data_IF_499604021310
#
_entry.id   IF_499604021310
#
_cell.length_a   1.000
_cell.length_b   1.000
_cell.length_c   1.000
_cell.angle_alpha   90.00
_cell.angle_beta   90.00
_cell.angle_gamma   90.00
#
_symmetry.space_group_name_H-M   'P 1'
#
loop_
_entity.id
_entity.type
_entity.pdbx_description
1 polymer ?
#
# COMPACT_ATOMS: atom_id res chain seq x y z
N UNK A 1 -12.74 8.94 19.33
CA UNK A 1 -11.25 8.93 18.54
C UNK A 1 -11.73 8.74 17.65
N UNK A 2 -10.58 9.37 16.64
CA UNK A 2 -10.41 9.07 15.20
C UNK A 2 -9.68 8.57 14.69
N UNK A 3 -9.54 7.44 14.02
CA UNK A 3 -8.13 6.53 13.59
C UNK A 3 -8.11 6.83 11.74
N UNK A 4 -7.05 7.17 11.62
CA UNK A 4 -6.78 6.23 10.14
C UNK A 4 -5.85 5.40 9.81
N UNK A 5 -6.39 4.80 9.37
CA UNK A 5 -6.04 3.51 8.68
C UNK A 5 -5.63 3.41 6.99
N UNK A 6 -3.85 3.50 7.28
CA UNK A 6 -3.76 3.67 5.71
C UNK A 6 -2.74 2.72 5.35
N UNK A 7 -3.29 1.94 4.80
CA UNK A 7 -2.42 0.19 4.05
C UNK A 7 -2.23 0.30 2.38
N UNK A 8 -1.08 -0.48 2.67
CA UNK A 8 -0.41 -0.54 0.89
C UNK A 8 0.30 -1.23 1.27
N UNK A 9 0.75 -2.05 -0.25
CA UNK A 9 1.82 -3.04 -0.33
C UNK A 9 3.51 -2.52 -0.02
N UNK A 10 3.33 -1.11 -0.10
CA UNK A 10 4.96 -0.06 0.01
C UNK A 10 6.07 -0.54 -0.41
N UNK A 11 6.59 -0.79 -1.45
CA UNK A 11 7.45 -1.99 -2.39
C UNK A 11 8.17 -0.82 -3.49
N UNK A 12 9.01 0.04 -3.10
CA UNK A 12 8.75 0.41 -1.95
C UNK A 12 7.96 1.83 -1.74
N UNK A 13 7.31 2.38 -0.69
CA UNK A 13 7.33 3.33 -0.04
C UNK A 13 7.64 4.67 -0.82
N UNK A 14 6.65 5.88 -1.14
CA UNK A 14 6.98 7.04 -1.89
C UNK A 14 6.61 8.09 -1.65
N UNK A 15 6.83 9.23 -2.40
CA UNK A 15 6.51 10.80 -2.02
C UNK A 15 4.74 10.88 -2.63
N UNK A 16 4.65 10.17 -3.25
CA UNK A 16 3.05 10.04 -3.85
C UNK A 16 2.40 9.19 -2.67
N UNK A 17 2.83 8.62 -2.12
CA UNK A 17 2.07 7.88 -0.79
C UNK A 17 2.28 8.68 0.48
N UNK A 18 3.39 9.05 0.71
CA UNK A 18 3.37 10.50 1.81
C UNK A 18 1.91 11.59 1.40
N UNK A 19 2.25 12.10 0.59
CA UNK A 19 1.04 13.14 -0.27
C UNK A 19 0.05 12.70 0.10
N UNK A 20 -0.75 11.39 -0.61
CA UNK A 20 -2.02 10.97 -0.24
C UNK A 20 -2.29 10.47 1.25
N UNK A 21 -1.56 10.47 2.06
CA UNK A 21 -1.69 9.80 3.83
C UNK A 21 -2.07 11.70 3.80
N UNK A 22 -1.16 12.54 3.93
CA UNK A 22 -1.57 14.35 4.07
C UNK A 22 -3.15 14.35 3.86
N UNK A 23 -3.06 14.12 2.44
CA UNK A 23 -4.76 14.85 2.05
C UNK A 23 -5.95 14.00 2.59
N UNK A 24 -5.55 12.99 2.98
CA UNK A 24 -6.34 11.94 3.86
C UNK A 24 -6.86 12.12 5.29
N UNK A 25 -5.30 12.68 5.83
CA UNK A 25 -5.08 12.92 7.38
C UNK A 25 -5.97 14.60 7.20
N UNK A 26 -5.78 15.56 6.05
CA UNK A 26 -6.58 16.39 6.16
C UNK A 26 -7.97 16.46 5.95
N UNK A 27 -8.42 15.85 5.37
CA UNK A 27 -9.55 15.77 5.31
C UNK A 27 -10.67 14.88 6.54
N UNK A 28 -9.95 14.55 7.47
CA UNK A 28 -10.50 13.49 8.58
C UNK A 28 -9.83 14.36 9.65
N UNK A 29 -8.87 14.98 9.77
CA UNK A 29 -8.51 15.57 11.32
C UNK A 29 -8.15 14.22 12.19
N UNK A 30 -7.51 13.01 12.18
CA UNK A 30 -7.47 11.93 12.98
C UNK A 30 -6.90 12.41 14.20
N UNK A 31 -7.08 11.65 15.05
CA UNK A 31 -6.46 11.58 16.97
C UNK A 31 -5.26 10.84 16.54
N UNK A 32 -4.99 9.43 15.58
CA UNK A 32 -4.34 9.01 15.25
C UNK A 32 -4.08 8.28 13.88
N UNK A 33 -3.02 8.57 13.08
CA UNK A 33 -2.78 7.26 12.04
C UNK A 33 -2.57 6.04 12.03
N UNK A 34 -2.36 5.36 11.47
CA UNK A 34 -1.42 3.88 10.99
C UNK A 34 -1.89 3.43 9.82
N UNK A 35 0.29 3.61 9.92
CA UNK A 35 0.08 2.89 8.55
C UNK A 35 0.32 1.33 8.54
N UNK A 36 0.03 0.84 7.50
CA UNK A 36 0.10 -0.58 7.85
C UNK A 36 0.57 -1.76 6.30
N UNK A 37 1.67 -1.65 6.55
CA UNK A 37 2.73 -2.64 5.52
C UNK A 37 1.62 -3.71 5.22
N UNK A 38 0.88 -4.10 4.12
CA UNK A 38 0.20 -5.93 3.99
C UNK A 38 1.38 -6.64 3.77
N UNK A 39 0.54 -7.94 4.55
CA UNK A 39 1.76 -8.74 4.67
C UNK A 39 1.85 -9.57 3.29
N UNK A 40 1.13 -10.44 3.04
CA UNK A 40 1.06 -10.59 1.21
C UNK A 40 -0.30 -10.30 0.60
N UNK A 41 -0.37 -9.63 -0.49
CA UNK A 41 -1.58 -9.52 -0.91
C UNK A 41 -1.83 -10.44 -1.81
N UNK A 42 -3.49 -10.84 -1.62
CA UNK A 42 -3.85 -12.32 -2.54
C UNK A 42 -4.14 -11.61 -3.97
N UNK A 43 -3.34 -10.34 -4.37
CA UNK A 43 -3.83 -10.10 -5.73
C UNK A 43 -2.42 -10.19 -6.48
N UNK A 44 -0.98 -10.05 -5.62
CA UNK A 44 0.06 -9.79 -6.47
C UNK A 44 0.69 -11.11 -6.52
N UNK A 45 2.00 -11.28 -6.87
CA UNK A 45 2.89 -12.69 -6.98
C UNK A 45 4.03 -12.39 -6.58
N UNK A 46 3.81 -11.42 -5.15
CA UNK A 46 4.75 -11.47 -4.12
C UNK A 46 5.34 -9.45 -4.28
N UNK A 47 5.60 -9.24 -3.39
CA UNK A 47 6.75 -8.25 -2.92
C UNK A 47 8.04 -8.27 -3.32
N UNK A 48 9.42 -7.55 -3.59
CA UNK A 48 10.61 -7.66 -4.16
C UNK A 48 11.41 -7.55 -2.59
N UNK A 49 11.01 -6.82 -1.62
CA UNK A 49 11.51 -6.53 -0.30
C UNK A 49 10.63 -7.22 0.57
N UNK A 50 11.44 -7.57 1.63
CA UNK A 50 10.87 -8.54 2.38
C UNK A 50 9.68 -7.63 3.48
N UNK A 51 9.11 -8.09 4.03
CA UNK A 51 7.54 -7.37 4.93
C UNK A 51 8.43 -6.82 6.31
N UNK A 52 9.56 -7.15 6.77
CA UNK A 52 10.59 -6.22 7.59
C UNK A 52 11.27 -5.24 6.90
N UNK A 53 11.38 -4.98 5.76
CA UNK A 53 12.16 -4.04 5.08
C UNK A 53 11.32 -3.23 4.70
N UNK A 54 10.09 -3.39 4.24
CA UNK A 54 8.74 -2.67 4.04
C UNK A 54 8.21 -1.94 5.18
N UNK A 55 8.27 -2.29 6.35
CA UNK A 55 8.08 -1.90 7.26
C UNK A 55 8.92 -0.72 8.14
N UNK A 56 10.10 -0.31 7.76
CA UNK A 56 11.27 -0.18 7.85
C UNK A 56 11.30 0.81 7.32
N UNK A 57 11.01 0.49 5.89
CA UNK A 57 10.54 1.67 4.38
C UNK A 57 9.50 2.76 4.94
N UNK A 58 8.54 2.38 5.61
CA UNK A 58 7.43 3.12 6.07
C UNK A 58 7.66 3.94 7.63
N UNK A 59 8.95 3.73 8.06
CA UNK A 59 9.18 4.72 9.13
C UNK A 59 9.23 6.36 8.66
N UNK A 60 9.12 6.07 7.06
CA UNK A 60 9.26 7.43 6.33
C UNK A 60 8.11 8.36 6.64
N UNK A 61 6.78 7.61 6.64
CA UNK A 61 5.73 8.68 6.94
C UNK A 61 6.18 9.32 8.53
N UNK A 62 6.58 9.10 8.95
CA UNK A 62 6.78 9.78 10.63
C UNK A 62 7.71 11.04 10.04
N UNK A 63 7.89 11.68 9.28
CA UNK A 63 7.98 12.92 8.80
C UNK A 63 7.09 13.45 8.27
N UNK A 64 5.81 12.82 8.48
CA UNK A 64 4.63 13.68 8.09
C UNK A 64 4.77 14.36 9.83
N UNK A 65 4.98 13.82 10.90
CA UNK A 65 3.98 13.95 12.19
C UNK A 65 5.36 15.14 12.33
N UNK A 66 6.85 14.74 12.09
CA UNK A 66 7.20 15.92 12.61
C UNK A 66 7.10 17.10 11.68
N UNK A 67 6.45 16.98 10.56
CA UNK A 67 5.83 17.90 10.26
C UNK A 67 4.79 18.65 10.60
N UNK A 68 3.97 18.36 11.32
CA UNK A 68 2.88 18.41 11.86
C UNK A 68 1.53 18.58 11.30
N UNK A 69 1.58 17.26 9.67
CA UNK A 69 0.59 17.50 9.01
C UNK A 69 -0.05 15.87 9.33
N UNK A 70 0.20 15.59 10.00
CA UNK A 70 -0.61 14.49 10.48
C UNK A 70 -0.37 14.01 12.42
N UNK A 71 -0.97 13.89 13.48
CA UNK A 71 -1.25 13.68 14.61
C UNK A 71 -0.15 12.37 14.89
N UNK A 72 -0.43 12.04 16.11
CA UNK A 72 0.81 10.91 16.20
C UNK A 72 0.49 9.19 15.26
N UNK A 73 1.41 9.23 14.75
CA UNK A 73 1.37 8.14 13.86
C UNK A 73 2.24 6.57 14.21
N UNK A 74 1.74 5.89 13.51
CA UNK A 74 2.34 4.33 13.90
C UNK A 74 2.40 3.82 12.29
N UNK A 75 3.66 3.05 12.56
CA UNK A 75 3.80 1.80 11.84
C UNK A 75 3.59 0.42 11.81
N UNK A 76 2.38 -0.34 11.76
CA UNK A 76 2.48 -1.42 12.56
C UNK A 76 2.61 -2.38 11.28
N UNK A 77 3.59 -3.07 12.34
CA UNK A 77 3.26 -4.73 11.10
C UNK A 77 2.84 -6.20 11.25
N UNK A 78 1.31 -5.64 12.16
CA UNK A 78 0.68 -6.36 11.88
C UNK A 78 0.10 -7.76 11.19
N UNK A 79 0.12 -6.77 9.75
CA UNK A 79 -0.39 -7.75 8.69
C UNK A 79 0.69 -8.11 8.08
N UNK A 80 2.40 -7.66 8.14
CA UNK A 80 3.15 -9.19 7.80
C UNK A 80 3.55 -10.38 9.02
N UNK A 81 3.31 -10.14 10.07
CA UNK A 81 2.96 -10.82 11.00
C UNK A 81 2.08 -11.77 10.84
N UNK A 82 0.97 -11.42 10.52
CA UNK A 82 -0.65 -12.55 10.08
C UNK A 82 0.19 -13.13 8.71
N UNK A 83 0.80 -12.59 7.99
CA UNK A 83 1.37 -13.82 6.40
C UNK A 83 2.53 -14.32 6.74
N UNK A 84 3.30 -14.22 7.82
CA UNK A 84 4.00 -14.79 8.23
C UNK A 84 3.50 -16.15 8.84
N UNK A 85 2.89 -15.94 9.56
CA UNK A 85 1.81 -17.06 10.29
C UNK A 85 1.00 -18.05 8.96
N UNK A 86 1.15 -17.70 8.27
CA UNK A 86 -0.11 -18.59 7.12
C UNK A 86 -1.55 -17.95 6.91
N UNK A 87 -1.85 -16.75 7.48
CA UNK A 87 -2.85 -16.44 7.68
C UNK A 87 -3.21 -15.44 6.93
N UNK A 88 -4.51 -14.99 6.19
CA UNK A 88 -5.34 -14.66 5.37
C UNK A 88 -4.94 -12.79 5.69
N UNK A 89 -4.93 -11.74 4.65
CA UNK A 89 -4.75 -10.36 5.28
C UNK A 89 -5.49 -10.12 3.92
N UNK A 90 -6.97 -9.93 4.83
CA UNK A 90 -8.37 -9.25 4.27
C UNK A 90 -8.02 -7.93 5.15
N UNK A 91 -8.69 -6.68 4.37
CA UNK A 91 -8.63 -5.59 5.10
C UNK A 91 -10.08 -5.50 6.09
N UNK A 92 -10.61 -6.02 5.79
CA UNK A 92 -11.98 -6.50 7.37
C UNK A 92 -10.97 -7.09 8.57
N UNK A 93 -9.98 -7.99 8.66
CA UNK A 93 -9.66 -8.51 9.62
C UNK A 93 -8.96 -7.58 10.68
N UNK A 94 -7.89 -6.68 9.55
CA UNK A 94 -7.46 -5.72 10.45
C UNK A 94 -8.20 -4.38 10.38
N UNK A 95 -9.18 -4.20 10.05
CA UNK A 95 -10.73 -3.18 11.04
C UNK A 95 -10.94 -3.99 11.97
N UNK A 96 -11.58 -5.28 11.97
CA UNK A 96 -11.70 -6.19 13.26
C UNK A 96 -10.69 -5.81 14.05
N UNK A 97 -9.45 -5.62 14.42
CA UNK A 97 -8.42 -6.07 14.98
C UNK A 97 -8.15 -4.93 15.80
N UNK A 98 -8.35 -3.43 14.09
CA UNK A 98 -8.35 -2.09 15.28
C UNK A 98 -9.63 -1.53 16.13
N UNK A 99 -10.43 -2.14 15.49
CA UNK A 99 -12.23 -1.67 16.39
C UNK A 99 -11.75 -2.76 17.77
N UNK A 100 -11.16 -3.87 17.96
CA UNK A 100 -10.88 -4.29 19.33
C UNK A 100 -10.16 -3.74 20.22
N UNK A 101 -9.16 -3.38 19.82
CA UNK A 101 -7.63 -2.59 20.09
C UNK A 101 -8.26 -1.35 20.70
N UNK A 102 -9.18 -0.36 20.17
CA UNK A 102 -9.44 1.00 20.44
C UNK A 102 -10.79 0.73 20.14
N UNK A 103 -11.39 -0.02 21.42
CA UNK A 103 -13.41 0.04 21.74
C UNK A 103 -13.64 1.58 21.44
N UNK A 104 -14.82 1.87 21.06
CA UNK A 104 -15.32 3.32 20.36
C UNK A 104 -14.91 4.23 19.44
N UNK A 105 -13.78 3.66 18.96
CA UNK A 105 -12.95 4.19 17.70
C UNK A 105 -13.71 4.56 16.54
N UNK A 106 -14.07 5.76 16.28
CA UNK A 106 -14.45 6.03 14.21
C UNK A 106 -13.01 5.91 13.52
N UNK A 107 -13.20 4.37 12.78
CA UNK A 107 -12.18 4.18 11.96
C UNK A 107 -12.42 4.45 10.94
N UNK A 108 -11.03 5.35 10.12
CA UNK A 108 -11.15 5.86 8.68
C UNK A 108 -10.35 5.01 8.25
N UNK A 109 -10.46 4.27 6.53
CA UNK A 109 -9.73 3.64 5.77
C UNK A 109 -9.17 4.82 4.33
N UNK A 110 -7.96 5.07 4.20
CA UNK A 110 -8.01 5.90 3.15
C UNK A 110 -7.41 4.68 2.38
N UNK A 111 -7.99 5.12 0.96
CA UNK A 111 -7.99 4.78 -0.21
C UNK A 111 -7.38 5.50 -1.46
N UNK A 112 -7.03 4.49 -2.76
CA UNK A 112 -6.88 5.63 -3.72
C UNK A 112 -8.91 5.33 -4.43
N UNK A 113 -8.69 6.28 -5.85
CA UNK A 113 -9.84 6.17 -6.36
C UNK A 113 -9.83 4.84 -7.31
N UNK A 114 -8.40 4.42 -7.37
CA UNK A 114 -9.12 2.86 -8.46
C UNK A 114 -9.04 2.04 -7.60
N UNK A 115 -9.10 1.94 -6.01
CA UNK A 115 -9.42 0.71 -5.20
C UNK A 115 -11.01 1.53 -5.44
N UNK A 116 -11.64 2.24 -4.88
CA UNK A 116 -12.67 2.30 -4.97
C UNK A 116 -13.86 1.68 -5.95
N UNK A 117 -13.31 1.68 -7.07
CA UNK A 117 -14.27 1.20 -8.61
C UNK A 117 -14.11 -0.09 -8.27
N UNK A 118 -13.23 -0.95 -7.89
CA UNK A 118 -13.18 -2.23 -7.39
C UNK A 118 -13.49 -3.00 -5.80
N UNK A 119 -14.10 -1.84 -5.09
CA UNK A 119 -14.42 -2.04 -3.85
C UNK A 119 -15.39 -3.02 -3.24
N UNK A 120 -16.25 -3.36 -4.12
CA UNK A 120 -17.42 -4.46 -3.55
C UNK A 120 -16.72 -5.72 -4.32
N UNK A 121 -15.61 -5.75 -4.46
CA UNK A 121 -15.07 -6.95 -5.07
C UNK A 121 -14.36 -7.66 -3.89
N UNK A 122 -14.31 -6.41 -2.74
CA UNK A 122 -13.56 -7.21 -1.37
C UNK A 122 -14.07 -7.82 -0.50
N UNK A 123 -13.50 -8.81 0.16
CA UNK A 123 -13.71 -9.89 0.98
C UNK A 123 -14.33 -8.90 2.35
N UNK A 124 -15.77 -9.60 2.26
CA UNK A 124 -16.92 -9.09 3.29
C UNK A 124 -16.84 -8.07 3.15
N UNK A 125 -16.87 -6.84 1.60
CA UNK A 125 -17.19 -5.27 2.01
C UNK A 125 -18.05 -4.68 2.18
N UNK A 126 -19.04 -5.20 2.50
CA UNK A 126 -20.18 -4.85 3.39
C UNK A 126 -19.70 -4.78 4.80
N UNK A 127 -18.94 -5.36 5.26
CA UNK A 127 -18.72 -5.41 6.51
C UNK A 127 -17.45 -3.88 6.95
N UNK A 128 -16.84 -4.05 5.91
CA UNK A 128 -16.16 -3.03 6.23
C UNK A 128 -16.49 -1.22 5.77
N UNK A 129 -17.75 -1.61 5.83
CA UNK A 129 -18.39 -0.02 5.64
C UNK A 129 -19.18 0.18 6.70
N UNK A 130 -19.64 -1.02 7.29
CA UNK A 130 -19.81 -1.30 8.97
C UNK A 130 -18.96 -0.53 10.01
N UNK A 131 -18.06 -1.32 9.74
CA UNK A 131 -16.74 -0.75 10.67
C UNK A 131 -15.81 0.70 10.81
N UNK A 132 -15.81 1.57 9.30
CA UNK A 132 -15.04 2.42 9.21
C UNK A 132 -15.49 3.32 7.76
N UNK A 133 -15.01 4.36 7.57
CA UNK A 133 -15.61 5.32 7.00
C UNK A 133 -14.55 5.31 5.40
N UNK A 134 -14.64 5.37 4.24
CA UNK A 134 -13.47 5.37 3.61
C UNK A 134 -13.37 6.73 2.99
N UNK A 135 -12.17 6.64 2.94
CA UNK A 135 -11.32 8.49 2.75
C UNK A 135 -10.70 8.31 1.21
N UNK A 136 -11.33 8.55 0.19
CA UNK A 136 -10.76 8.19 -1.14
C UNK A 136 -10.15 8.95 -1.87
N UNK A 137 -8.82 9.26 -1.43
CA UNK A 137 -7.89 10.32 -2.45
C UNK A 137 -7.98 10.14 -3.85
N UNK A 138 -8.15 11.04 -4.65
CA UNK A 138 -8.84 11.61 -5.96
C UNK A 138 -7.78 12.71 -6.49
N UNK A 139 -7.46 12.16 -7.58
CA UNK A 139 -6.27 13.70 -8.38
C UNK A 139 -7.16 14.29 -9.04
N UNK A 140 -8.53 13.49 -9.87
CA UNK A 140 -9.50 14.36 -10.15
C UNK A 140 -10.33 14.72 -8.75
N UNK A 141 -10.71 16.71 -8.79
CA UNK A 141 -11.06 17.01 -7.64
C UNK A 141 -12.41 17.05 -7.22
N UNK A 142 -13.21 15.49 -7.23
CA UNK A 142 -14.10 15.33 -6.98
C UNK A 142 -15.44 15.04 -8.43
N UNK A 143 -14.73 15.49 -9.63
CA UNK A 143 -15.01 15.56 -11.02
C UNK A 143 -15.28 14.74 -11.71
N UNK A 144 -14.91 13.47 -10.74
CA UNK A 144 -15.17 11.76 -11.90
C UNK A 144 -16.48 11.60 -11.72
N UNK A 145 -17.39 11.43 -12.75
CA UNK A 145 -18.77 10.48 -12.80
C UNK A 145 -18.76 9.93 -12.52
N UNK A 146 -18.03 8.44 -13.05
CA UNK A 146 -17.76 7.36 -12.77
C UNK A 146 -17.21 6.94 -11.20
N UNK A 147 -16.85 7.65 -10.50
CA UNK A 147 -16.16 7.54 -9.32
C UNK A 147 -17.53 7.77 -8.21
N UNK A 148 -18.05 9.06 -8.39
CA UNK A 148 -19.15 9.49 -7.99
C UNK A 148 -20.12 8.54 -7.72
N UNK A 149 -20.80 7.71 -9.12
CA UNK A 149 -22.00 7.09 -8.97
C UNK A 149 -21.55 5.90 -8.81
N UNK A 150 -19.77 5.41 -8.75
CA UNK A 150 -19.72 3.82 -7.50
C UNK A 150 -19.80 4.40 -6.05
N UNK A 151 -19.16 5.73 -5.77
CA UNK A 151 -19.55 6.03 -4.49
C UNK A 151 -21.22 6.22 -3.84
N UNK A 152 -21.92 6.94 -4.79
CA UNK A 152 -23.36 6.32 -4.14
C UNK A 152 -24.13 5.01 -4.38
N UNK A 153 -23.90 4.15 -4.77
CA UNK A 153 -24.39 2.79 -4.83
C UNK A 153 -23.62 2.17 -3.90
N UNK A 154 -22.24 2.47 -3.33
CA UNK A 154 -21.69 1.75 -2.54
C UNK A 154 -22.63 2.45 -1.13
N UNK A 155 -22.69 3.63 -1.35
CA UNK A 155 -22.93 4.46 0.43
C UNK A 155 -24.57 5.05 0.16
N UNK A 156 -25.60 4.66 -0.47
CA UNK A 156 -26.81 5.54 -1.23
C UNK A 156 -26.83 6.73 0.05
N UNK A 157 -26.73 6.75 1.24
CA UNK A 157 -27.21 8.17 2.52
C UNK A 157 -25.95 9.03 1.92
N UNK A 158 -24.37 8.59 1.47
CA UNK A 158 -23.25 9.48 1.17
C UNK A 158 -22.40 10.14 2.42
N UNK A 159 -22.89 9.04 3.86
CA UNK A 159 -22.46 9.46 5.14
C UNK A 159 -21.35 8.52 5.47
N UNK A 160 -20.66 7.43 4.45
CA UNK A 160 -19.52 6.74 4.60
C UNK A 160 -18.12 7.05 3.80
N UNK A 161 -18.40 7.36 2.84
CA UNK A 161 -17.31 7.66 1.87
C UNK A 161 -17.18 9.36 1.86
N UNK A 162 -16.00 9.80 1.73
CA UNK A 162 -15.18 10.70 1.70
C UNK A 162 -14.34 11.20 1.09
N UNK A 163 -14.55 12.16 0.23
CA UNK A 163 -13.68 12.21 -0.78
C UNK A 163 -12.60 13.36 -0.16
N UNK A 164 -11.46 13.25 -0.12
CA UNK A 164 -10.16 13.32 -0.05
C UNK A 164 -9.17 14.17 -1.41
N UNK A 165 -9.39 15.69 -1.90
CA UNK A 165 -8.73 15.87 -3.08
C UNK A 165 -7.12 15.94 -2.56
N UNK A 166 -6.19 15.61 -3.89
CA UNK A 166 -4.80 15.78 -4.13
C UNK A 166 -4.58 15.96 -5.28
N UNK A 167 -3.39 16.71 -5.16
CA UNK A 167 -2.57 16.92 -6.51
C UNK A 167 -1.78 15.38 -6.71
N UNK A 168 -1.95 15.09 -8.26
CA UNK A 168 -1.04 14.18 -8.38
C UNK A 168 0.38 13.81 -8.63
N UNK A 169 0.87 13.07 -8.11
CA UNK A 169 2.48 12.74 -8.22
C UNK A 169 2.32 11.72 -9.17
N UNK A 170 2.83 11.79 -10.44
CA UNK A 170 3.46 10.79 -11.38
C UNK A 170 4.23 9.74 -10.43
N UNK A 171 3.85 8.75 -9.65
CA UNK A 171 4.90 7.92 -9.54
C UNK A 171 3.88 6.28 -8.85
N UNK A 172 4.64 5.40 -9.56
CA UNK A 172 3.98 4.15 -9.29
C UNK A 172 5.39 3.36 -8.90
N UNK A 173 5.05 2.88 -7.49
CA UNK A 173 6.52 1.76 -7.35
C UNK A 173 6.99 0.96 -8.78
N UNK A 174 6.08 0.27 -9.01
CA UNK A 174 6.59 -0.60 -10.19
C UNK A 174 7.34 0.08 -10.87
N UNK A 175 7.41 1.16 -11.31
CA UNK A 175 8.16 2.35 -12.19
C UNK A 175 9.27 2.69 -11.67
N UNK A 176 9.37 2.98 -10.29
CA UNK A 176 10.45 3.11 -9.30
C UNK A 176 11.31 1.84 -9.20
N UNK A 177 10.90 0.45 -9.18
CA UNK A 177 11.52 -0.41 -9.29
C UNK A 177 12.26 -0.64 -10.71
N UNK A 178 11.94 -0.23 -11.55
CA UNK A 178 12.24 -0.38 -13.16
C UNK A 178 13.90 0.70 -12.88
N UNK A 179 13.02 1.87 -12.88
CA UNK A 179 14.21 3.04 -12.63
C UNK A 179 15.53 2.42 -11.84
N UNK A 180 15.24 1.70 -10.51
CA UNK A 180 16.50 1.87 -9.76
C UNK A 180 17.09 0.60 -10.32
N UNK A 181 16.55 -0.46 -10.88
CA UNK A 181 16.90 -1.92 -11.32
C UNK A 181 18.05 -1.06 -12.50
N UNK A 182 17.44 -0.30 -13.30
CA UNK A 182 17.96 0.28 -14.29
C UNK A 182 19.93 1.25 -13.84
N UNK A 183 19.61 1.34 -12.49
CA UNK A 183 20.68 2.38 -11.82
C UNK A 183 20.37 4.01 -11.06
N UNK A 184 18.99 4.32 -12.13
CA UNK A 184 18.38 5.29 -11.48
C UNK A 184 18.29 5.70 -9.50
N UNK A 185 19.04 6.57 -9.21
CA UNK A 185 18.54 7.09 -8.44
C UNK A 185 17.34 7.27 -7.18
N UNK A 186 16.50 7.93 -8.02
CA UNK A 186 14.89 8.48 -7.88
C UNK A 186 14.85 9.56 -6.87
N UNK A 187 15.88 10.34 -6.50
CA UNK A 187 15.93 11.40 -5.66
C UNK A 187 14.68 11.81 -5.43
N UNK A 188 14.21 12.03 -6.08
CA UNK A 188 12.90 12.96 -5.83
C UNK A 188 11.47 12.34 -5.67
N UNK A 189 11.65 11.11 -5.79
CA UNK A 189 10.42 10.50 -5.77
C UNK A 189 10.36 9.22 -4.30
N UNK A 190 11.78 9.08 -3.86
CA UNK A 190 12.20 8.18 -2.78
C UNK A 190 11.96 9.58 -1.71
N UNK A 191 11.57 9.22 -0.20
CA UNK A 191 11.99 9.50 0.81
C UNK A 191 13.54 9.32 1.38
N UNK A 192 14.33 10.27 1.64
CA UNK A 192 15.57 9.97 2.19
C UNK A 192 15.80 8.56 3.45
N UNK A 193 15.16 8.72 3.95
CA UNK A 193 15.05 6.94 4.39
C UNK A 193 14.57 5.74 3.74
N UNK A 194 13.79 6.07 2.87
CA UNK A 194 13.53 5.06 1.89
C UNK A 194 14.83 4.89 0.79
N UNK A 195 15.56 5.31 0.38
CA UNK A 195 16.55 5.48 -0.60
C UNK A 195 17.92 5.23 0.49
N UNK A 196 18.16 5.47 2.13
CA UNK A 196 18.92 4.55 2.50
C UNK A 196 18.87 3.27 3.03
N UNK A 197 17.78 2.71 3.14
CA UNK A 197 17.15 1.32 2.94
C UNK A 197 17.67 0.76 2.29
N UNK A 198 17.19 1.53 0.34
CA UNK A 198 17.47 0.48 -0.55
C UNK A 198 18.86 0.25 -0.79
N UNK A 199 19.09 1.45 -0.76
CA UNK A 199 20.81 1.16 -0.89
C UNK A 199 21.80 0.27 0.06
N UNK A 200 21.33 0.65 1.28
CA UNK A 200 21.74 -0.44 2.35
C UNK A 200 21.77 -1.63 1.86
N UNK A 201 20.42 -2.44 1.80
CA UNK A 201 20.45 -3.71 1.67
C UNK A 201 20.56 -4.17 -0.17
N UNK A 202 20.85 -3.52 -0.99
CA UNK A 202 21.05 -3.00 -2.96
C UNK A 202 19.34 -3.73 -3.12
N UNK A 203 18.58 -3.42 -2.71
CA UNK A 203 17.07 -3.43 -3.24
C UNK A 203 17.35 -3.31 -4.45
N UNK A 204 16.34 -3.81 -5.31
CA UNK A 204 15.61 -3.66 -6.64
C UNK A 204 16.82 -3.06 -7.74
N UNK A 205 17.99 -3.93 -7.61
CA UNK A 205 19.58 -3.97 -8.50
C UNK A 205 18.92 -5.22 -9.43
N UNK A 206 19.13 -5.21 -10.55
CA UNK A 206 19.45 -6.45 -11.33
C UNK A 206 20.49 -7.05 -10.88
N UNK A 207 20.67 -8.22 -10.13
CA UNK A 207 21.44 -9.05 -10.27
C UNK A 207 22.17 -9.36 -11.76
N UNK A 208 23.62 -8.28 -11.89
CA UNK A 208 24.08 -9.27 -13.44
C UNK A 208 25.33 -9.66 -12.42
N UNK A 209 24.93 -10.96 -12.51
CA UNK A 209 25.43 -12.91 -12.16
C UNK A 209 24.51 -13.36 -11.79
N UNK A 210 24.30 -14.40 -12.41
CA UNK A 210 25.32 -15.31 -13.20
C UNK A 210 24.59 -15.71 -14.16
N UNK A 211 25.04 -15.98 -15.43
CA UNK A 211 24.70 -16.50 -17.16
C UNK A 211 25.96 -16.90 -17.68
N UNK A 212 26.77 -17.47 -16.90
CA UNK A 212 27.92 -17.93 -17.33
C UNK A 212 27.37 -19.28 -17.28
N UNK A 213 27.10 -19.78 -18.18
CA UNK A 213 26.59 -21.41 -18.65
C UNK A 213 26.84 -21.36 -20.28
N UNK A 214 28.17 -21.08 -20.59
CA UNK A 214 28.55 -21.89 -21.73
C UNK A 214 27.82 -22.90 -22.74
N UNK A 215 27.12 -23.12 -23.56
CA UNK A 215 26.33 -24.35 -23.90
C UNK A 215 27.52 -25.01 -24.66
N UNK A 216 27.51 -26.41 -24.02
CA UNK A 216 28.67 -27.20 -23.95
C UNK A 216 27.85 -28.39 -25.00
N UNK A 217 28.06 -28.23 -26.39
CA UNK A 217 27.09 -29.28 -27.15
C UNK A 217 27.35 -30.61 -26.40
N UNK A 218 26.46 -31.48 -26.83
CA UNK A 218 25.57 -33.29 -26.45
C UNK A 218 24.47 -33.51 -27.39
N UNK A 219 25.42 -33.47 -28.63
CA UNK A 219 24.10 -34.58 -29.30
C UNK A 219 23.41 -35.64 -28.60
N UNK A 220 22.59 -36.60 -28.38
CA UNK A 220 22.04 -37.77 -27.97
C UNK A 220 21.35 -38.27 -28.05
N UNK A 221 19.96 -37.95 -28.58
CA UNK A 221 18.63 -39.23 -28.75
C UNK A 221 17.68 -39.85 -27.85
N UNK A 222 16.49 -39.65 -28.52
CA UNK A 222 15.52 -40.81 -28.04
C UNK A 222 14.63 -40.16 -26.75
N UNK A 223 12.98 -40.03 -27.70
CA UNK A 223 11.78 -40.35 -27.67
C UNK A 223 11.65 -41.57 -25.72
N UNK A 224 10.56 -40.91 -25.52
CA UNK A 224 9.20 -41.16 -25.48
C UNK A 224 8.37 -40.60 -24.25
N UNK A 225 7.05 -40.87 -23.88
CA UNK A 225 6.08 -40.09 -23.25
C UNK A 225 5.65 -40.22 -21.92
N UNK A 226 5.34 -39.52 -21.51
CA UNK A 226 4.20 -39.81 -19.98
C UNK A 226 2.94 -40.75 -19.71
N UNK A 227 3.83 -40.71 -18.66
CA UNK A 227 2.20 -41.34 -17.78
C UNK A 227 2.41 -40.36 -16.51
#
# INVERSE_FOLDING_TARGET
>A
MRILLYGGSFDPPHNGHMNNLRAAAARVKPDKVVVMPAGVSPFKRGTCASGALRIEMCRCFSALAEEQAVPALEVSGWEVEQAERGRRNYTVLTLEMLAAEYPGAALYLAIGSDMLLTFDGWHRWQDILKLAHLVVTSRNIGDDPVLHEKAKRLDAAGARILFAPVEALPMASSDLRARLAAGERCENELPPLVRRVIQREGLYRENKGDNNHEPETGKGACAQPLE
#
